data_IF_334231511147
#
_entry.id   IF_334231511147
#
_cell.length_a   1.000
_cell.length_b   1.000
_cell.length_c   1.000
_cell.angle_alpha   90.00
_cell.angle_beta   90.00
_cell.angle_gamma   90.00
#
_symmetry.space_group_name_H-M   'P 1'
#
loop_
_entity.id
_entity.type
_entity.pdbx_description
1 polymer ?
#
# COMPACT_ATOMS: atom_id res chain seq x y z
N UNK A 1 20.31 8.79 -3.34
CA UNK A 1 18.88 8.50 -2.96
C UNK A 1 18.15 7.57 -2.88
N UNK A 2 16.76 6.99 -2.58
CA UNK A 2 16.64 6.04 -1.36
C UNK A 2 16.44 4.72 -1.93
N UNK A 3 16.58 4.72 -3.45
CA UNK A 3 16.31 2.99 -4.45
C UNK A 3 14.65 2.97 -4.01
N UNK A 4 14.33 3.44 -4.70
CA UNK A 4 12.52 2.94 -5.10
C UNK A 4 12.10 2.92 -6.97
N UNK A 5 11.76 1.47 -6.77
CA UNK A 5 11.39 1.36 -8.16
C UNK A 5 9.69 1.29 -8.42
N UNK A 6 9.86 2.65 -9.59
CA UNK A 6 8.14 2.63 -9.58
C UNK A 6 7.03 1.29 -10.66
N UNK A 7 6.33 1.62 -10.71
CA UNK A 7 4.91 0.69 -10.61
C UNK A 7 4.17 1.43 -11.77
N UNK A 8 4.80 0.62 -12.84
CA UNK A 8 3.51 1.25 -14.03
C UNK A 8 2.02 0.73 -14.32
N UNK A 9 1.36 1.55 -14.68
CA UNK A 9 -0.01 0.49 -15.01
C UNK A 9 -0.14 -0.58 -15.27
N UNK A 10 0.55 -0.93 -16.42
CA UNK A 10 0.69 -2.18 -16.77
C UNK A 10 1.02 -3.36 -16.23
N UNK A 11 2.01 -3.33 -15.31
CA UNK A 11 2.41 -3.79 -14.34
C UNK A 11 1.45 -3.87 -12.72
N UNK A 12 1.03 -3.00 -12.71
CA UNK A 12 -0.26 -2.96 -12.19
C UNK A 12 -1.07 -3.72 -12.41
N UNK A 13 -1.68 -3.33 -13.35
CA UNK A 13 -2.60 -4.61 -13.56
C UNK A 13 -2.70 -5.60 -14.08
N UNK A 14 -1.61 -6.43 -14.36
CA UNK A 14 -1.05 -7.88 -13.88
C UNK A 14 -1.08 -7.76 -13.00
N UNK A 15 -0.38 -7.13 -12.01
CA UNK A 15 -0.49 -7.92 -10.23
C UNK A 15 -2.03 -7.50 -9.66
N UNK A 16 -2.56 -6.87 -10.48
CA UNK A 16 -3.86 -7.01 -9.98
C UNK A 16 -4.80 -8.45 -10.56
N UNK A 17 -4.70 -8.42 -11.57
CA UNK A 17 -5.20 -9.85 -12.29
C UNK A 17 -4.75 -11.07 -11.59
N UNK A 18 -3.99 -11.17 -10.82
CA UNK A 18 -2.95 -12.07 -10.08
C UNK A 18 -4.33 -12.32 -8.98
N UNK A 19 -4.53 -13.79 -8.20
CA UNK A 19 -5.10 -13.76 -7.48
C UNK A 19 -4.49 -13.86 -6.37
N UNK A 20 -4.94 -13.40 -5.42
CA UNK A 20 -4.53 -13.10 -3.61
C UNK A 20 -5.35 -14.64 -3.01
N UNK A 21 -4.20 -14.97 -2.39
CA UNK A 21 -3.87 -16.29 -1.66
C UNK A 21 -4.79 -16.09 -0.19
N UNK A 22 -4.05 -14.83 0.04
CA UNK A 22 -4.48 -14.10 1.99
C UNK A 22 -5.37 -13.32 2.16
N UNK A 23 -5.72 -12.67 0.81
CA UNK A 23 -6.12 -11.33 0.82
C UNK A 23 -8.25 -11.62 0.99
N UNK A 24 -8.19 -9.96 1.13
CA UNK A 24 -9.71 -10.41 0.60
C UNK A 24 -9.80 -10.08 -0.75
N UNK A 25 -10.57 -10.78 -1.10
CA UNK A 25 -10.82 -10.40 -2.91
C UNK A 25 -11.47 -9.30 -3.56
N UNK A 26 -10.99 -8.55 -4.22
CA UNK A 26 -11.65 -6.73 -3.96
C UNK A 26 -11.13 -6.87 -5.45
N UNK A 27 -11.63 -5.73 -6.09
CA UNK A 27 -11.93 -5.03 -7.41
C UNK A 27 -11.78 -3.37 -7.09
N UNK A 28 -11.10 -2.87 -7.86
CA UNK A 28 -10.40 -1.08 -7.95
C UNK A 28 -10.78 -1.10 -9.00
N UNK A 29 -11.61 0.35 -9.14
CA UNK A 29 -11.82 0.95 -10.41
C UNK A 29 -10.45 2.08 -10.98
N UNK A 30 -9.55 1.88 -11.56
CA UNK A 30 -8.43 2.90 -11.56
C UNK A 30 -8.76 4.39 -12.37
N UNK A 31 -10.01 3.47 -13.40
CA UNK A 31 -10.51 5.12 -14.15
C UNK A 31 -10.75 6.07 -13.06
N UNK A 32 -11.13 6.09 -11.83
CA UNK A 32 -11.51 6.93 -10.91
C UNK A 32 -10.32 8.30 -10.62
N UNK A 33 -9.16 7.96 -10.66
CA UNK A 33 -7.92 8.45 -10.20
C UNK A 33 -7.54 9.68 -11.47
N UNK A 34 -6.88 10.25 -11.63
CA UNK A 34 -6.53 11.65 -11.81
C UNK A 34 -5.22 11.37 -12.36
N UNK A 35 -4.27 10.78 -11.08
CA UNK A 35 -2.68 9.87 -10.90
C UNK A 35 -3.02 9.43 -10.12
N UNK A 36 -2.05 8.34 -10.54
CA UNK A 36 -1.51 7.31 -9.52
C UNK A 36 0.03 7.06 -9.47
N UNK A 37 0.66 7.38 -8.16
CA UNK A 37 1.89 7.10 -8.40
C UNK A 37 2.43 6.02 -7.29
N UNK A 38 2.83 4.80 -7.86
CA UNK A 38 3.21 3.74 -7.01
C UNK A 38 4.91 3.64 -7.18
N UNK A 39 5.60 3.45 -6.31
CA UNK A 39 6.49 3.06 -5.84
C UNK A 39 6.53 1.70 -5.05
N UNK A 40 7.51 0.71 -5.11
CA UNK A 40 8.40 -0.49 -3.94
C UNK A 40 9.86 -0.01 -3.93
N UNK A 41 10.17 -0.65 -2.79
CA UNK A 41 11.53 -0.85 -2.21
C UNK A 41 11.51 -1.98 -1.62
N UNK A 42 12.50 -3.02 -1.98
CA UNK A 42 12.81 -4.41 -1.15
C UNK A 42 11.75 -4.82 -1.54
N UNK A 43 12.25 -6.43 -2.29
CA UNK A 43 12.22 -7.57 -2.96
C UNK A 43 11.79 -8.61 -1.85
N UNK A 44 11.01 -9.08 -1.39
CA UNK A 44 10.71 -10.26 0.16
C UNK A 44 9.77 -11.31 -0.63
N UNK A 45 10.30 -12.38 -0.59
CA UNK A 45 9.43 -13.69 -0.72
C UNK A 45 9.34 -14.24 0.80
N UNK A 46 7.96 -14.45 1.45
CA UNK A 46 7.49 -14.83 2.88
C UNK A 46 7.02 -16.77 2.33
N UNK A 47 7.53 -16.94 3.19
CA UNK A 47 6.94 -18.91 3.03
C UNK A 47 5.57 -19.06 4.42
N UNK A 48 4.46 -19.23 3.90
CA UNK A 48 3.60 -19.13 5.13
C UNK A 48 2.51 -20.41 5.17
N UNK A 49 2.19 -20.98 6.15
CA UNK A 49 1.51 -22.03 5.95
C UNK A 49 -0.24 -22.15 6.34
N UNK A 50 -0.71 -22.38 5.53
CA UNK A 50 -2.39 -22.62 5.51
C UNK A 50 -2.96 -24.05 5.82
N UNK A 51 -4.07 -24.23 6.73
CA UNK A 51 -5.18 -25.03 6.85
C UNK A 51 -6.16 -24.82 6.10
N UNK A 52 -6.24 -25.46 5.14
CA UNK A 52 -7.88 -25.38 4.32
C UNK A 52 -8.64 -26.81 4.60
N UNK A 53 -10.13 -26.55 4.86
CA UNK A 53 -11.08 -27.49 4.32
C UNK A 53 -10.82 -28.62 3.78
N UNK A 54 -9.89 -27.26 2.86
CA UNK A 54 -10.18 -28.29 0.74
C UNK A 54 -8.76 -29.07 0.58
N UNK A 55 -8.04 -28.80 2.23
CA UNK A 55 -6.49 -30.05 2.12
C UNK A 55 -6.63 -30.18 3.11
N UNK A 56 -8.73 -30.92 3.81
CA UNK A 56 -8.49 -31.81 4.76
C UNK A 56 -7.51 -31.58 5.79
N UNK A 57 -7.24 -30.09 6.47
CA UNK A 57 -6.58 -29.24 7.50
C UNK A 57 -5.22 -29.46 7.20
N UNK A 58 -4.84 -30.44 6.34
CA UNK A 58 -3.13 -30.57 5.94
C UNK A 58 -2.85 -29.18 5.61
N UNK A 59 -1.38 -28.96 6.78
CA UNK A 59 -0.79 -27.69 6.31
C UNK A 59 -0.13 -27.83 4.76
N UNK A 60 -0.48 -26.84 4.00
CA UNK A 60 0.09 -26.33 2.43
C UNK A 60 1.01 -25.25 3.09
N UNK A 61 2.31 -25.23 2.38
CA UNK A 61 3.16 -24.56 1.83
C UNK A 61 2.79 -23.09 0.98
N UNK A 62 3.09 -22.02 1.30
CA UNK A 62 2.93 -21.87 -0.46
C UNK A 62 3.93 -20.26 0.30
N UNK A 63 4.32 -19.80 -1.17
CA UNK A 63 5.32 -18.55 -1.06
C UNK A 63 4.43 -17.27 -1.17
N UNK A 64 4.59 -16.29 -0.71
CA UNK A 64 3.81 -14.88 -1.27
C UNK A 64 5.35 -13.68 -1.60
N UNK A 65 4.81 -13.22 -2.30
CA UNK A 65 5.95 -12.20 -2.78
C UNK A 65 5.41 -10.77 -1.90
N UNK A 66 6.32 -9.87 -1.26
CA UNK A 66 5.96 -9.36 -0.53
C UNK A 66 6.80 -7.78 -0.67
N UNK A 67 6.54 -6.62 -0.89
CA UNK A 67 7.56 -5.21 -0.78
C UNK A 67 7.56 -5.02 0.55
N UNK A 68 8.89 -4.89 0.43
CA UNK A 68 9.31 -4.24 2.00
C UNK A 68 8.78 -2.82 2.32
N UNK A 69 9.02 -2.15 1.65
CA UNK A 69 8.61 -1.02 1.73
C UNK A 69 7.46 -0.61 0.31
N UNK A 70 6.45 -0.16 0.11
CA UNK A 70 5.18 0.49 -0.74
C UNK A 70 5.08 1.64 -0.53
N UNK A 71 4.79 2.69 -1.62
CA UNK A 71 4.46 4.27 -0.92
C UNK A 71 3.59 4.60 -2.45
N UNK A 72 2.23 4.86 -2.07
CA UNK A 72 1.51 5.21 -3.28
C UNK A 72 0.85 6.55 -2.92
N UNK A 73 1.17 7.45 -4.55
CA UNK A 73 0.03 8.90 -4.15
C UNK A 73 -1.12 8.95 -5.08
N UNK A 74 -2.34 8.68 -4.40
CA UNK A 74 -3.25 8.98 -5.84
C UNK A 74 -4.16 10.50 -5.09
N UNK A 75 -5.11 10.51 -6.47
CA UNK A 75 -5.72 11.86 -6.85
C UNK A 75 -6.96 11.32 -7.72
N UNK A 76 -7.95 11.09 -6.70
CA UNK A 76 -9.19 11.37 -7.48
C UNK A 76 -9.56 12.48 -8.87
N UNK A 77 -10.03 11.84 -9.37
CA UNK A 77 -10.71 12.95 -10.99
C UNK A 77 -11.18 13.80 -10.21
N UNK A 78 -11.46 14.92 -10.98
CA UNK A 78 -12.57 16.04 -10.24
C UNK A 78 -14.01 15.61 -10.85
N UNK A 79 -15.11 15.85 -10.21
CA UNK A 79 -16.02 15.34 -10.33
C UNK A 79 -17.07 16.02 -12.00
N UNK A 80 -16.19 17.05 -12.42
CA UNK A 80 -17.16 17.31 -13.80
C UNK A 80 -15.90 16.53 -14.82
N UNK A 81 -14.86 16.09 -14.42
CA UNK A 81 -14.06 15.37 -15.66
C UNK A 81 -14.95 13.88 -15.69
N UNK A 82 -15.00 12.99 -13.73
CA UNK A 82 -16.12 12.02 -13.93
C UNK A 82 -17.08 12.02 -14.66
N UNK A 83 -17.88 13.06 -14.19
CA UNK A 83 -19.41 13.15 -15.16
C UNK A 83 -19.46 13.08 -16.84
N UNK A 84 -18.36 13.45 -17.43
CA UNK A 84 -18.49 13.38 -18.79
C UNK A 84 -18.13 12.15 -18.80
N UNK A 85 -17.24 11.69 -18.53
CA UNK A 85 -16.81 10.44 -18.63
C UNK A 85 -17.89 9.51 -18.66
N UNK A 86 -19.21 9.52 -17.47
CA UNK A 86 -19.73 8.22 -17.28
C UNK A 86 -20.90 8.36 -18.18
N UNK A 87 -21.41 9.81 -18.45
CA UNK A 87 -22.15 10.33 -19.81
C UNK A 87 -22.17 9.55 -20.87
N UNK A 88 -20.31 9.56 -21.32
CA UNK A 88 -20.00 9.50 -22.79
C UNK A 88 -20.20 7.80 -22.41
N UNK A 89 -19.39 6.75 -21.93
CA UNK A 89 -18.95 5.66 -21.20
C UNK A 89 -20.96 4.80 -21.36
N UNK A 90 -21.42 5.62 -20.51
CA UNK A 90 -22.99 4.71 -20.42
C UNK A 90 -23.87 5.44 -20.97
N UNK A 91 -23.91 6.69 -21.87
CA UNK A 91 -25.04 7.14 -23.19
C UNK A 91 -26.50 7.26 -21.70
N UNK A 92 -25.87 8.05 -21.15
CA UNK A 92 -26.98 8.51 -20.17
C UNK A 92 -26.82 9.82 -19.91
N UNK A 93 -28.03 10.81 -19.65
CA UNK A 93 -28.35 11.80 -19.54
C UNK A 93 -27.77 12.44 -17.98
N UNK A 94 -27.23 13.95 -17.88
CA UNK A 94 -26.85 14.09 -16.56
C UNK A 94 -27.41 14.21 -15.50
N UNK A 95 -28.25 13.66 -14.88
CA UNK A 95 -29.15 14.09 -13.82
C UNK A 95 -29.00 11.98 -13.05
N UNK A 96 -29.18 11.28 -14.05
CA UNK A 96 -28.73 9.78 -13.98
C UNK A 96 -27.13 9.82 -13.84
N UNK A 97 -26.71 10.59 -14.48
CA UNK A 97 -24.77 10.62 -14.58
C UNK A 97 -24.38 11.08 -12.98
N UNK A 98 -24.97 11.87 -12.46
CA UNK A 98 -25.11 12.81 -11.09
C UNK A 98 -25.32 11.86 -10.11
N UNK A 99 -26.69 11.10 -10.31
CA UNK A 99 -26.71 10.52 -9.14
C UNK A 99 -26.00 9.00 -9.29
N UNK A 100 -25.20 8.64 -10.34
CA UNK A 100 -24.82 7.40 -10.37
C UNK A 100 -23.09 7.90 -9.54
N UNK A 101 -22.57 9.00 -10.26
CA UNK A 101 -21.39 9.78 -9.18
C UNK A 101 -21.14 10.20 -8.01
N UNK A 102 -22.73 10.58 -7.10
CA UNK A 102 -22.74 10.24 -6.11
C UNK A 102 -22.69 9.08 -5.37
N UNK A 103 -23.44 8.26 -5.74
CA UNK A 103 -23.32 6.89 -5.19
C UNK A 103 -22.10 6.27 -5.30
N UNK A 104 -21.51 6.41 -6.20
CA UNK A 104 -19.87 6.15 -6.29
C UNK A 104 -18.88 6.98 -5.54
N UNK A 105 -19.35 8.61 -4.79
CA UNK A 105 -18.52 8.52 -3.95
C UNK A 105 -19.04 8.47 -2.64
N UNK A 106 -20.23 8.53 -2.72
CA UNK A 106 -20.56 7.66 -0.90
C UNK A 106 -20.33 6.36 -0.92
N UNK A 107 -19.57 5.35 -1.74
CA UNK A 107 -18.90 4.08 -1.16
C UNK A 107 -17.23 4.62 -0.78
N UNK A 108 -16.66 5.59 -0.94
CA UNK A 108 -15.60 6.24 -0.35
C UNK A 108 -15.27 6.56 1.07
N UNK A 109 -13.98 6.57 1.47
CA UNK A 109 -13.73 6.98 3.17
C UNK A 109 -14.33 7.92 2.87
N UNK A 110 -15.16 8.50 4.10
CA UNK A 110 -15.75 10.16 4.85
C UNK A 110 -14.16 10.53 4.84
N UNK A 111 -14.13 12.06 3.66
CA UNK A 111 -12.92 13.16 3.32
C UNK A 111 -11.81 12.41 2.37
N UNK A 112 -12.30 11.20 1.51
CA UNK A 112 -11.58 11.59 0.24
C UNK A 112 -12.19 12.50 -0.55
N UNK A 113 -11.40 12.84 -1.08
CA UNK A 113 -12.16 14.67 -2.03
C UNK A 113 -11.34 14.41 -3.12
N UNK A 114 -11.26 15.16 -4.45
CA UNK A 114 -10.88 15.35 -5.72
C UNK A 114 -9.84 16.39 -5.00
N UNK A 115 -10.10 17.45 -4.54
CA UNK A 115 -8.93 18.27 -4.01
C UNK A 115 -7.69 17.73 -3.80
N UNK A 116 -8.07 16.89 -2.75
CA UNK A 116 -6.46 16.70 -2.74
C UNK A 116 -5.77 15.34 -3.13
N UNK A 117 -4.35 15.47 -2.89
CA UNK A 117 -3.36 14.28 -2.98
C UNK A 117 -2.98 13.16 -1.81
N UNK A 118 -3.29 12.04 -1.62
CA UNK A 118 -3.21 11.51 -0.60
C UNK A 118 -2.14 10.46 -0.71
N UNK A 119 -1.27 10.26 0.41
CA UNK A 119 0.55 9.89 -0.21
C UNK A 119 -0.13 8.83 1.60
N UNK A 120 0.39 7.79 0.62
CA UNK A 120 1.07 6.53 2.12
C UNK A 120 2.16 5.85 1.77
N UNK A 121 2.45 5.48 2.90
CA UNK A 121 3.71 4.62 2.72
C UNK A 121 3.24 3.09 3.52
N UNK A 122 3.70 1.93 3.19
CA UNK A 122 3.34 0.81 3.90
C UNK A 122 3.73 -0.19 3.86
N UNK A 123 4.12 -1.04 4.67
CA UNK A 123 5.53 -1.75 4.95
C UNK A 123 4.82 -3.52 4.85
N UNK A 124 5.60 -4.52 4.47
CA UNK A 124 5.44 -5.85 3.81
C UNK A 124 4.03 -6.15 3.78
N UNK A 125 3.71 -5.31 1.95
CA UNK A 125 2.35 -5.49 1.54
C UNK A 125 2.32 -6.73 0.22
N UNK A 126 1.63 -7.79 0.43
CA UNK A 126 2.26 -8.74 -0.61
C UNK A 126 1.22 -7.87 -2.04
N UNK A 127 2.36 -8.46 -3.22
CA UNK A 127 2.11 -7.69 -4.42
C UNK A 127 0.84 -8.04 -5.04
N UNK A 128 -0.10 -9.29 -4.86
CA UNK A 128 -1.09 -9.59 -4.78
C UNK A 128 -2.44 -8.56 -4.39
N UNK A 129 -1.91 -8.45 -3.12
CA UNK A 129 -2.52 -7.48 -2.56
C UNK A 129 -2.93 -5.79 -2.68
N UNK A 130 -2.15 -5.21 -4.16
CA UNK A 130 -2.08 -3.91 -3.76
C UNK A 130 -3.81 -3.20 -3.82
N UNK A 131 -4.43 -4.28 -4.38
CA UNK A 131 -6.13 -3.46 -4.86
C UNK A 131 -6.49 -2.90 -3.58
N UNK A 132 -6.22 -3.61 -2.36
CA UNK A 132 -7.29 -3.65 -0.95
C UNK A 132 -6.48 -2.42 -0.27
N UNK A 133 -5.61 -1.15 -1.01
CA UNK A 133 -4.84 0.15 -0.61
C UNK A 133 -5.26 1.20 -0.97
N UNK A 134 -6.18 0.71 -2.41
CA UNK A 134 -6.78 1.94 -2.91
C UNK A 134 -8.49 1.91 -1.80
N UNK A 135 -9.11 3.32 -2.46
CA UNK A 135 -10.18 4.00 -1.93
C UNK A 135 -11.31 3.42 -2.15
N UNK A 136 -11.73 2.94 -3.25
CA UNK A 136 -12.69 2.89 -4.26
C UNK A 136 -12.75 1.50 -3.91
N UNK A 137 -11.96 0.80 -3.36
CA UNK A 137 -11.78 -0.99 -3.23
C UNK A 137 -13.72 -1.86 -2.75
N UNK A 138 -14.25 -2.04 -4.11
CA UNK A 138 -15.22 -3.21 -3.73
C UNK A 138 -15.22 -4.42 -3.60
N UNK A 139 -15.62 -5.15 -2.53
CA UNK A 139 -15.14 -6.54 -1.78
C UNK A 139 -16.20 -7.27 -2.54
N UNK A 140 -15.20 -8.47 -3.45
CA UNK A 140 -15.81 -9.51 -4.11
C UNK A 140 -16.10 -10.78 -3.12
N UNK A 141 -17.17 -11.15 -2.83
CA UNK A 141 -17.51 -12.25 -1.69
C UNK A 141 -16.21 -14.07 -2.55
N UNK A 142 -16.30 -14.44 -1.84
CA UNK A 142 -15.66 -15.67 -1.99
C UNK A 142 -16.95 -16.60 -2.48
N UNK A 143 -16.39 -17.56 -3.47
CA UNK A 143 -17.67 -18.27 -4.24
C UNK A 143 -18.33 -19.17 -3.10
N UNK A 144 -17.76 -19.57 -1.82
CA UNK A 144 -17.93 -20.00 -1.05
C UNK A 144 -19.29 -19.49 -0.11
N UNK A 145 -18.63 -18.84 0.11
CA UNK A 145 -19.84 -17.53 0.53
C UNK A 145 -20.88 -17.08 -0.34
N UNK A 146 -20.53 -17.08 -1.44
CA UNK A 146 -21.64 -16.64 -2.24
C UNK A 146 -22.66 -18.03 -2.26
N UNK A 147 -22.37 -18.97 -2.35
CA UNK A 147 -22.95 -20.36 -2.16
C UNK A 147 -23.92 -20.33 -0.99
N UNK A 148 -23.33 -19.98 0.50
CA UNK A 148 -23.92 -20.12 1.30
C UNK A 148 -24.88 -19.16 1.58
N UNK A 149 -24.53 -17.88 1.01
CA UNK A 149 -25.46 -16.89 1.23
C UNK A 149 -26.80 -17.26 0.12
N UNK A 150 -26.41 -17.69 -0.96
CA UNK A 150 -27.71 -18.21 -2.49
C UNK A 150 -28.33 -19.61 -0.74
N UNK A 151 -27.69 -20.46 -1.05
CA UNK A 151 -28.31 -21.36 0.74
C UNK A 151 -29.44 -20.58 0.92
N UNK A 152 -28.76 -19.43 2.29
CA UNK A 152 -30.03 -19.24 3.01
C UNK A 152 -30.11 -18.03 2.82
N UNK A 153 -30.51 -17.33 1.75
CA UNK A 153 -31.29 -16.33 0.90
C UNK A 153 -32.25 -17.11 0.14
N UNK A 154 -32.23 -18.42 0.01
CA UNK A 154 -34.00 -18.63 -0.71
C UNK A 154 -33.63 -19.57 -1.65
N UNK A 155 -31.86 -19.95 -2.35
CA UNK A 155 -31.87 -20.83 -3.28
C UNK A 155 -32.34 -22.35 -3.03
N UNK A 156 -32.20 -22.84 -2.10
CA UNK A 156 -32.72 -24.25 -1.74
C UNK A 156 -34.22 -24.10 -0.90
N UNK A 157 -34.51 -22.96 -0.94
CA UNK A 157 -36.02 -22.46 0.00
C UNK A 157 -36.56 -21.42 -0.92
N UNK A 158 -36.35 -21.85 -2.24
CA UNK A 158 -37.42 -21.90 -3.03
C UNK A 158 -38.90 -22.30 -2.56
N UNK A 159 -39.21 -23.76 -1.87
CA UNK A 159 -39.76 -24.32 -0.96
C UNK A 159 -40.15 -23.87 -0.03
N UNK A 160 -39.12 -23.64 0.71
CA UNK A 160 -39.24 -22.95 2.26
C UNK A 160 -39.96 -21.61 2.40
N UNK A 161 -39.48 -20.62 1.75
CA UNK A 161 -40.22 -19.11 1.61
C UNK A 161 -41.54 -19.48 0.84
N UNK A 162 -41.56 -20.50 0.04
CA UNK A 162 -42.78 -20.32 -0.56
C UNK A 162 -43.76 -21.23 -0.02
N UNK A 163 -43.17 -22.18 0.90
CA UNK A 163 -44.39 -22.85 2.04
C UNK A 163 -44.51 -22.02 3.25
N UNK A 164 -43.83 -21.08 3.80
CA UNK A 164 -44.11 -20.23 4.38
C UNK A 164 -45.53 -19.25 4.25
N UNK A 165 -45.07 -18.90 3.24
CA UNK A 165 -45.80 -17.88 2.40
C UNK A 165 -47.35 -18.31 2.14
N UNK A 166 -47.19 -19.50 1.60
CA UNK A 166 -48.69 -20.42 1.44
C UNK A 166 -49.41 -20.90 2.44
N UNK A 167 -48.56 -21.32 3.83
CA UNK A 167 -49.17 -21.39 4.86
C UNK A 167 -49.71 -20.57 5.85
N UNK A 168 -48.86 -18.69 5.58
CA UNK A 168 -49.11 -17.95 6.00
C UNK A 168 -50.59 -17.10 5.05
N UNK A 169 -50.48 -17.13 4.29
CA UNK A 169 -51.76 -16.84 2.95
C UNK A 169 -53.30 -17.48 2.98
N UNK A 170 -53.06 -19.13 3.35
CA UNK A 170 -53.63 -20.22 3.86
C UNK A 170 -54.60 -19.80 5.08
N UNK A 171 -53.72 -18.88 6.18
CA UNK A 171 -54.36 -19.13 7.47
C UNK A 171 -54.91 -17.55 7.65
N UNK A 172 -54.18 -16.34 6.61
CA UNK A 172 -54.55 -15.11 6.48
C UNK A 172 -55.87 -15.00 5.75
N UNK A 173 -56.28 -15.84 5.23
CA UNK A 173 -57.70 -16.20 4.68
C UNK A 173 -58.52 -16.01 5.73
N UNK A 174 -58.27 -16.36 6.64
CA UNK A 174 -59.20 -16.39 7.88
C UNK A 174 -59.00 -15.55 8.97
N UNK A 175 -58.40 -14.37 9.57
CA UNK A 175 -58.85 -13.23 10.18
C UNK A 175 -57.65 -12.18 9.84
N UNK A 176 -57.90 -10.87 9.94
CA UNK A 176 -57.16 -9.87 10.05
C UNK A 176 -56.02 -9.96 10.62
N UNK A 177 -55.65 -10.41 11.62
CA UNK A 177 -54.60 -10.41 13.04
C UNK A 177 -53.78 -11.49 11.95
N UNK A 178 -53.75 -12.62 11.38
CA UNK A 178 -53.01 -13.21 10.97
C UNK A 178 -52.70 -12.75 9.45
N UNK A 179 -53.33 -11.90 8.43
CA UNK A 179 -52.90 -11.04 7.99
C UNK A 179 -51.54 -10.07 8.21
N UNK A 180 -51.58 -9.70 9.60
CA UNK A 180 -50.62 -8.87 10.30
C UNK A 180 -49.86 -9.33 10.26
N UNK A 181 -49.86 -10.64 11.50
CA UNK A 181 -48.62 -11.85 11.41
C UNK A 181 -47.47 -12.27 10.45
N UNK A 182 -48.63 -12.34 9.10
CA UNK A 182 -48.27 -12.65 7.87
C UNK A 182 -46.72 -11.67 7.68
N UNK A 183 -47.27 -10.27 7.66
CA UNK A 183 -46.37 -9.31 7.14
C UNK A 183 -45.12 -8.78 8.01
N UNK A 184 -45.39 -9.23 9.22
CA UNK A 184 -43.92 -8.85 10.35
C UNK A 184 -43.63 -10.33 10.29
N UNK A 185 -44.11 -11.70 9.64
CA UNK A 185 -42.84 -12.84 9.65
C UNK A 185 -42.23 -12.75 8.21
N UNK A 186 -43.21 -12.25 7.40
CA UNK A 186 -42.42 -12.09 5.81
C UNK A 186 -41.23 -10.65 5.79
N UNK A 187 -41.33 -9.70 6.94
CA UNK A 187 -40.56 -8.52 6.68
C UNK A 187 -39.31 -8.88 7.76
N UNK A 188 -39.47 -9.62 8.90
CA UNK A 188 -38.74 -9.92 9.62
C UNK A 188 -38.01 -11.25 8.97
N UNK A 189 -38.41 -11.92 7.82
CA UNK A 189 -37.28 -12.91 7.38
C UNK A 189 -36.53 -12.34 6.18
N UNK A 190 -36.87 -11.38 5.20
CA UNK A 190 -36.58 -10.15 4.39
C UNK A 190 -35.43 -9.15 5.44
N UNK A 191 -35.70 -9.20 6.38
CA UNK A 191 -34.82 -7.82 7.18
C UNK A 191 -33.85 -8.70 7.40
N UNK A 192 -34.04 -9.92 8.25
CA UNK A 192 -32.82 -10.85 8.44
C UNK A 192 -31.61 -11.50 7.22
N UNK A 193 -32.55 -11.48 5.84
CA UNK A 193 -31.68 -12.30 4.86
C UNK A 193 -31.16 -10.67 4.55
N UNK A 194 -31.52 -9.82 4.46
CA UNK A 194 -30.65 -8.18 4.24
C UNK A 194 -29.47 -7.79 5.60
N UNK A 195 -29.70 -8.46 6.54
CA UNK A 195 -28.71 -8.23 7.58
C UNK A 195 -27.47 -9.33 7.74
N UNK A 196 -27.48 -10.23 7.38
CA UNK A 196 -26.86 -11.20 6.95
C UNK A 196 -25.95 -11.10 5.95
N UNK A 197 -26.04 -10.78 4.79
CA UNK A 197 -25.07 -9.40 3.44
C UNK A 197 -24.61 -8.81 4.16
N UNK A 198 -25.41 -8.03 4.80
CA UNK A 198 -24.38 -6.57 5.59
C UNK A 198 -23.30 -6.89 6.63
N UNK A 199 -23.81 -8.05 7.12
CA UNK A 199 -23.09 -8.43 8.28
C UNK A 199 -21.93 -9.42 7.77
N UNK A 200 -21.72 -9.43 6.56
CA UNK A 200 -20.96 -10.55 6.17
C UNK A 200 -20.04 -9.33 5.29
N UNK A 201 -20.56 -8.25 4.43
CA UNK A 201 -19.55 -7.60 3.94
C UNK A 201 -19.31 -7.05 5.15
N UNK A 202 -19.69 -6.07 6.15
CA UNK A 202 -18.52 -5.61 7.48
C UNK A 202 -17.51 -6.37 7.66
N UNK A 203 -18.00 -7.68 8.20
CA UNK A 203 -16.50 -8.62 8.36
C UNK A 203 -16.05 -8.51 7.55
N UNK A 204 -15.76 -8.79 6.12
CA UNK A 204 -14.48 -8.40 5.40
C UNK A 204 -14.02 -7.17 5.51
N UNK A 205 -14.67 -5.99 5.25
CA UNK A 205 -14.33 -4.55 5.32
C UNK A 205 -13.54 -4.70 6.54
N UNK A 206 -14.05 -5.02 7.99
CA UNK A 206 -13.17 -5.19 9.11
C UNK A 206 -11.93 -5.81 8.92
N UNK A 207 -11.70 -7.05 8.42
CA UNK A 207 -10.33 -7.74 8.07
C UNK A 207 -9.51 -6.78 7.29
N UNK A 208 -9.39 -6.74 6.12
CA UNK A 208 -9.40 -5.71 5.36
C UNK A 208 -8.97 -4.21 6.15
N UNK A 209 -9.67 -3.62 6.78
CA UNK A 209 -8.52 -2.37 7.56
C UNK A 209 -7.95 -3.29 8.85
N UNK A 210 -8.16 -4.30 9.25
CA UNK A 210 -7.09 -5.33 10.46
C UNK A 210 -5.83 -5.14 9.42
N UNK A 211 -5.66 -6.04 8.57
CA UNK A 211 -5.04 -6.48 7.65
C UNK A 211 -3.67 -4.54 7.10
N UNK A 212 -4.54 -3.81 6.97
CA UNK A 212 -3.92 -2.45 6.34
C UNK A 212 -3.50 -1.42 7.21
N UNK A 213 -4.00 -1.68 8.93
CA UNK A 213 -3.45 -1.24 10.00
C UNK A 213 -1.89 -1.41 10.32
N UNK A 214 -1.90 -2.73 10.41
CA UNK A 214 -0.41 -2.85 11.04
C UNK A 214 0.78 -2.91 9.79
N UNK A 215 0.38 -2.66 8.73
CA UNK A 215 1.08 -2.59 7.83
C UNK A 215 1.04 -1.15 7.08
N UNK A 216 0.35 -0.11 7.40
CA UNK A 216 0.47 1.21 7.46
C UNK A 216 1.76 1.73 8.25
N UNK A 217 2.80 2.53 7.54
CA UNK A 217 3.88 3.20 7.97
C UNK A 217 3.41 4.78 8.10
N UNK A 218 2.87 5.08 7.41
CA UNK A 218 2.81 6.86 7.29
C UNK A 218 2.02 7.36 6.69
N UNK A 219 1.12 8.38 6.38
CA UNK A 219 0.06 8.88 5.75
C UNK A 219 0.35 10.63 5.75
N UNK A 220 0.93 11.19 4.41
CA UNK A 220 0.43 12.38 3.82
C UNK A 220 2.34 12.95 4.62
N UNK A 221 2.15 14.20 5.05
CA UNK A 221 3.29 14.61 5.15
C UNK A 221 4.38 14.10 6.08
N UNK A 222 4.21 12.66 6.33
CA UNK A 222 4.66 12.08 7.69
C UNK A 222 5.70 10.70 6.39
N UNK A 223 5.04 11.16 5.49
CA UNK A 223 5.45 10.06 4.13
C UNK A 223 6.88 10.73 3.82
N UNK A 224 6.31 12.13 3.60
CA UNK A 224 7.86 12.98 3.14
C UNK A 224 8.77 13.06 4.02
N UNK A 225 8.84 13.36 5.17
CA UNK A 225 9.36 12.94 6.31
C UNK A 225 10.31 11.95 6.34
N UNK A 226 9.64 10.86 6.52
CA UNK A 226 10.12 9.59 6.31
C UNK A 226 10.99 8.82 5.27
N UNK A 227 10.41 9.39 3.82
CA UNK A 227 11.10 9.65 2.42
C UNK A 227 12.85 10.01 2.66
N UNK A 228 12.18 11.13 3.53
CA UNK A 228 13.53 12.13 3.28
C UNK A 228 14.32 11.64 4.70
N UNK A 229 14.05 10.87 5.47
CA UNK A 229 15.05 10.05 6.54
C UNK A 229 15.81 9.14 5.82
N UNK A 230 15.18 8.45 5.14
CA UNK A 230 15.79 6.79 4.72
C UNK A 230 16.49 7.03 3.88
N UNK A 231 16.10 8.77 2.81
CA UNK A 231 17.55 8.73 1.59
C UNK A 231 18.35 9.31 2.20
N UNK A 232 18.35 9.93 3.68
CA UNK A 232 19.64 10.72 4.30
C UNK A 232 20.47 9.16 4.98
N UNK A 233 19.88 8.55 5.52
CA UNK A 233 20.35 7.07 6.07
C UNK A 233 21.00 6.35 4.97
N UNK A 234 20.22 6.35 3.96
CA UNK A 234 20.89 5.76 2.52
C UNK A 234 22.30 6.56 2.29
N UNK A 235 22.13 7.72 1.92
CA UNK A 235 23.63 8.84 1.70
C UNK A 235 24.57 8.33 3.09
N UNK A 236 24.29 8.11 3.95
CA UNK A 236 25.35 8.35 5.08
C UNK A 236 25.88 6.67 4.86
N UNK A 237 25.21 5.76 4.38
CA UNK A 237 25.78 4.32 4.44
C UNK A 237 27.22 4.26 3.09
N UNK A 238 26.50 5.12 2.20
CA UNK A 238 27.17 5.25 1.01
C UNK A 238 28.76 5.51 1.26
N UNK A 239 28.67 7.17 1.99
CA UNK A 239 29.83 7.99 2.80
C UNK A 239 30.50 7.10 2.95
N UNK A 240 29.97 6.40 4.36
CA UNK A 240 30.96 5.54 5.37
C UNK A 240 31.89 4.43 4.15
N UNK A 241 31.08 3.65 3.51
CA UNK A 241 31.13 2.40 2.80
C UNK A 241 32.38 3.15 2.12
N UNK A 242 32.22 4.45 1.12
CA UNK A 242 33.58 5.11 0.67
C UNK A 242 34.25 5.21 1.17
N UNK A 243 34.23 6.35 2.42
CA UNK A 243 35.46 6.79 3.38
C UNK A 243 36.48 6.08 3.57
N UNK A 244 35.86 4.65 4.13
CA UNK A 244 36.51 3.49 4.74
C UNK A 244 37.29 2.68 3.60
N UNK A 245 36.64 2.72 2.38
CA UNK A 245 37.23 2.26 1.07
C UNK A 245 39.00 3.31 0.68
N UNK A 246 38.36 4.53 0.83
CA UNK A 246 39.56 5.28 0.65
C UNK A 246 40.33 5.26 1.83
N UNK A 247 40.02 5.04 2.77
CA UNK A 247 41.37 5.03 3.83
C UNK A 247 42.16 3.70 4.00
N UNK A 248 41.74 2.67 3.24
CA UNK A 248 42.39 1.70 2.81
C UNK A 248 43.48 1.75 1.85
N UNK A 249 43.63 2.91 1.04
CA UNK A 249 44.74 2.76 0.09
C UNK A 249 44.51 4.38 -1.02
N UNK A 250 45.58 5.29 -0.69
CA UNK A 250 45.35 6.39 -1.80
C UNK A 250 44.98 6.17 -3.10
N UNK A 251 43.60 6.90 -3.24
CA UNK A 251 43.10 6.81 -4.59
C UNK A 251 43.34 8.36 -5.58
N UNK A 252 43.99 7.64 -6.69
CA UNK A 252 44.06 8.75 -7.52
C UNK A 252 42.32 8.96 -8.62
N UNK A 253 41.85 10.18 -9.21
CA UNK A 253 41.05 10.32 -9.43
C UNK A 253 40.31 9.05 -10.50
N UNK A 254 41.43 8.45 -11.24
CA UNK A 254 41.42 7.79 -12.49
C UNK A 254 40.53 6.02 -11.44
N UNK A 255 40.94 5.95 -10.02
CA UNK A 255 41.12 4.63 -9.74
C UNK A 255 39.50 4.48 -8.15
N UNK A 256 39.03 6.02 -9.11
CA UNK A 256 37.56 5.82 -7.92
C UNK A 256 36.60 4.69 -8.20
N UNK A 257 36.79 4.23 -9.44
CA UNK A 257 36.07 2.99 -10.07
C UNK A 257 36.62 1.71 -9.71
N UNK A 258 38.16 1.36 -8.93
CA UNK A 258 38.49 0.27 -8.10
C UNK A 258 37.55 0.71 -6.42
N UNK A 259 37.34 2.00 -5.92
CA UNK A 259 37.02 2.05 -4.50
C UNK A 259 35.40 1.26 -4.58
N UNK A 260 34.47 1.55 -5.98
CA UNK A 260 33.39 1.09 -6.02
C UNK A 260 33.66 0.13 -6.37
N UNK A 261 34.08 -0.59 -7.32
CA UNK A 261 34.01 -2.23 -7.34
C UNK A 261 34.77 -2.73 -6.01
N UNK A 262 35.31 -2.28 -5.16
CA UNK A 262 35.96 -2.68 -3.59
C UNK A 262 34.56 -2.80 -2.66
N UNK A 263 33.76 -1.76 -3.19
CA UNK A 263 32.62 -1.52 -2.32
C UNK A 263 31.61 -2.51 -2.48
N UNK A 264 31.34 -2.71 -3.92
CA UNK A 264 30.54 -3.70 -4.39
C UNK A 264 30.86 -5.41 -4.40
N UNK A 265 31.63 -5.51 -4.37
CA UNK A 265 32.46 -6.79 -3.92
C UNK A 265 32.46 -6.91 -2.57
N UNK A 266 32.93 -6.09 -1.75
CA UNK A 266 32.50 -6.06 -0.18
C UNK A 266 30.76 -6.47 0.20
N UNK A 267 29.92 -5.60 -0.10
CA UNK A 267 28.66 -5.72 -0.35
C UNK A 267 28.30 -7.32 -0.97
N UNK A 268 28.81 -7.87 -1.88
CA UNK A 268 28.02 -8.98 -2.33
C UNK A 268 28.74 -10.25 -1.68
N UNK A 269 30.20 -9.91 -1.51
CA UNK A 269 30.98 -10.97 -0.63
C UNK A 269 30.40 -10.87 1.04
N UNK A 270 29.87 -10.26 1.82
CA UNK A 270 29.11 -10.59 3.31
C UNK A 270 27.90 -10.66 3.30
N UNK A 271 27.07 -9.56 2.30
CA UNK A 271 25.59 -9.91 2.42
C UNK A 271 25.10 -10.32 1.21
N UNK A 272 25.78 -11.03 -0.11
CA UNK A 272 25.16 -11.73 -1.07
C UNK A 272 24.22 -10.66 -1.47
N UNK A 273 24.78 -9.44 -1.25
CA UNK A 273 23.94 -8.19 -2.20
C UNK A 273 24.93 -7.50 -3.45
N UNK A 274 23.69 -7.60 -4.72
CA UNK A 274 24.40 -7.13 -5.74
C UNK A 274 24.05 -5.25 -6.16
N UNK A 275 24.54 -4.19 -5.58
CA UNK A 275 24.58 -2.95 -5.83
C UNK A 275 24.98 -2.50 -7.03
N UNK A 276 24.79 -1.56 -7.77
CA UNK A 276 24.79 -0.39 -8.90
C UNK A 276 25.85 0.74 -7.88
N UNK A 277 26.87 0.54 -6.90
CA UNK A 277 27.53 1.89 -6.45
C UNK A 277 27.70 3.20 -6.88
N UNK A 278 27.02 4.26 -6.37
CA UNK A 278 27.12 5.93 -7.09
C UNK A 278 28.12 6.34 -6.43
N UNK A 279 29.45 5.74 -6.45
CA UNK A 279 30.78 6.47 -6.17
C UNK A 279 30.67 8.04 -6.33
N UNK A 280 30.19 8.72 -7.39
CA UNK A 280 30.30 9.77 -7.69
C UNK A 280 29.58 10.70 -6.62
N UNK A 281 28.48 10.66 -6.27
CA UNK A 281 27.29 11.24 -5.12
C UNK A 281 27.66 11.06 -3.86
N UNK A 282 28.27 9.96 -3.58
CA UNK A 282 28.82 9.78 -2.04
C UNK A 282 30.31 10.75 -1.72
N UNK A 283 31.13 10.73 -3.10
CA UNK A 283 32.54 11.67 -3.04
C UNK A 283 32.22 13.13 -2.70
N UNK A 284 30.91 13.56 -3.91
CA UNK A 284 30.63 14.55 -3.37
C UNK A 284 29.91 15.47 -1.94
N UNK A 285 29.62 14.71 -1.81
CA UNK A 285 28.89 14.78 -0.40
C UNK A 285 30.38 14.99 1.05
N UNK A 286 30.83 13.70 0.78
CA UNK A 286 32.40 13.51 1.27
C UNK A 286 33.24 14.93 0.96
N UNK A 287 33.19 15.55 0.01
CA UNK A 287 33.99 16.95 -0.20
C UNK A 287 33.37 18.01 0.53
N UNK A 288 32.03 18.31 0.14
CA UNK A 288 31.32 19.17 1.11
C UNK A 288 31.37 19.00 2.29
N UNK A 289 31.33 17.77 3.06
CA UNK A 289 32.15 17.51 4.08
C UNK A 289 32.96 17.75 4.63
N UNK A 290 33.72 18.12 3.87
CA UNK A 290 35.47 18.20 3.97
C UNK A 290 36.53 17.17 4.54
N UNK A 291 35.33 16.04 4.13
CA UNK A 291 36.06 14.43 5.26
C UNK A 291 37.03 14.09 3.92
N UNK A 292 37.27 14.87 2.24
CA UNK A 292 38.12 14.30 1.85
C UNK A 292 38.32 15.40 0.64
N UNK A 293 39.74 15.66 0.53
CA UNK A 293 40.30 16.84 0.11
C UNK A 293 40.98 16.39 -1.51
N UNK A 294 40.98 16.92 -2.32
CA UNK A 294 41.83 17.18 -3.83
C UNK A 294 43.39 17.64 -3.23
N UNK A 295 44.45 16.84 -3.07
CA UNK A 295 45.85 17.05 -3.62
C UNK A 295 46.21 16.46 -4.96
N UNK A 296 45.90 17.46 -5.29
CA UNK A 296 46.07 17.51 -6.88
C UNK A 296 45.63 16.66 -7.42
N UNK A 297 46.23 15.44 -7.85
CA UNK A 297 45.43 14.67 -8.24
C UNK A 297 44.92 13.02 -7.78
N UNK A 298 45.64 13.55 -6.53
CA UNK A 298 44.59 12.35 -5.28
C UNK A 298 43.62 13.44 -4.70
N UNK A 299 43.03 11.30 -4.02
CA UNK A 299 42.27 11.95 -3.10
C UNK A 299 42.73 11.54 -1.91
N UNK A 300 42.56 12.45 -1.11
CA UNK A 300 42.68 12.56 0.37
C UNK A 300 41.88 12.61 1.83
N UNK A 301 41.45 11.67 1.71
CA UNK A 301 40.23 11.32 2.91
C UNK A 301 41.03 11.74 4.10
N UNK A 302 40.55 12.77 5.06
CA UNK A 302 41.11 12.39 6.47
C UNK A 302 41.29 11.76 7.20
N UNK A 303 42.46 11.46 7.92
CA UNK A 303 42.38 10.48 9.09
C UNK A 303 41.35 10.35 10.32
N UNK A 304 41.09 9.43 10.67
CA UNK A 304 40.05 8.72 11.19
C UNK A 304 39.81 9.73 12.83
N UNK A 305 40.79 10.31 12.99
CA UNK A 305 41.25 11.49 14.49
C UNK A 305 40.41 12.50 14.39
N UNK A 306 40.88 12.75 12.86
CA UNK A 306 40.63 14.50 12.26
C UNK A 306 39.35 14.48 12.07
N UNK A 307 38.91 13.68 11.31
CA UNK A 307 37.34 13.09 10.93
C UNK A 307 36.09 13.03 12.02
N UNK A 308 36.45 12.78 12.91
CA UNK A 308 35.83 12.57 14.06
C UNK A 308 35.65 13.65 14.64
N UNK A 309 36.66 14.66 15.20
CA UNK A 309 36.40 15.73 15.22
C UNK A 309 36.09 16.83 14.50
N UNK A 310 36.19 16.86 13.07
CA UNK A 310 35.44 18.23 12.46
C UNK A 310 33.63 17.04 12.29
N UNK A 311 33.27 15.98 12.60
CA UNK A 311 32.12 15.75 12.57
C UNK A 311 31.14 16.33 13.58
N UNK A 312 32.25 16.31 14.82
CA UNK A 312 31.97 16.09 16.57
C UNK A 312 31.55 17.81 16.17
N UNK A 313 33.01 19.06 15.90
CA UNK A 313 32.56 20.70 15.70
C UNK A 313 31.09 20.54 14.70
N UNK A 314 31.05 20.35 13.62
CA UNK A 314 30.00 20.31 12.69
C UNK A 314 28.52 19.97 13.84
N UNK A 315 28.39 19.34 14.67
CA UNK A 315 27.15 18.38 14.95
C UNK A 315 26.59 19.65 16.38
N UNK A 316 27.71 20.19 17.27
CA UNK A 316 27.83 21.11 18.09
C UNK A 316 27.40 22.73 17.81
N UNK A 317 27.86 22.62 16.68
CA UNK A 317 27.39 23.80 15.94
C UNK A 317 25.97 23.95 15.11
N UNK A 318 25.75 22.97 14.74
CA UNK A 318 24.20 22.78 14.22
C UNK A 318 23.15 22.56 15.33
N UNK A 319 23.65 22.20 16.99
CA UNK A 319 22.59 22.20 17.40
C UNK A 319 22.47 23.63 18.02
N UNK A 320 23.68 24.39 18.45
CA UNK A 320 23.71 25.82 18.70
C UNK A 320 23.35 26.71 17.61
N UNK A 321 22.70 26.72 16.66
CA UNK A 321 22.41 27.25 15.53
C UNK A 321 20.56 26.97 15.54
N UNK A 322 20.33 25.38 15.86
CA UNK A 322 18.73 25.57 16.07
C UNK A 322 17.86 26.01 17.70
N UNK A 323 18.77 25.94 18.61
CA UNK A 323 18.72 26.59 19.74
C UNK A 323 18.94 28.22 19.54
N UNK A 324 19.73 28.69 19.46
CA UNK A 324 19.07 30.18 18.72
C UNK A 324 18.14 30.50 18.00
N UNK A 325 17.74 29.99 16.78
CA UNK A 325 16.66 30.14 16.21
C UNK A 325 15.29 29.45 16.79
N UNK A 326 15.42 28.91 18.01
CA UNK A 326 14.34 28.25 18.86
C UNK A 326 13.56 29.54 19.58
N UNK A 327 15.14 30.22 19.98
CA UNK A 327 14.78 31.18 21.16
C UNK A 327 14.17 32.43 20.22
N UNK A 328 14.87 32.66 19.39
CA UNK A 328 14.13 33.99 18.67
C UNK A 328 12.84 33.92 17.69
N UNK A 329 12.14 32.78 17.97
CA UNK A 329 10.37 32.99 17.21
C UNK A 329 9.84 32.59 18.40
#
# INVERSE_FOLDING_TARGET
>A
GANYSSINEKQLEKILAESSPEGVSVDVDLTDFDFTLLYSRGETTEKRERRSLETFFMKKEFEIDLYRRFVMAIKLKPDDIRLKEIMKKEDIGLQKAEKRLAKMRADLPKGATSDKIYIKMFKYIPRQDLEMLFPNTKIKLKYWDKVRLWITAGGTTVFGVVTTVVKVITAAALSPVFLLMAFFGLGGVVFRQVMNLVNTRNKYMMQLAQNLYFHNLANNQSVMALLIDEAEEENIKEEMLLYTSLLKGSQTHGQLQRAKADVERFLQHYWNVKVDFDVHDALARLREDGLVTDQGNFLKPLPLAEAKALLKERWVASLDNDISKAIAA
#
